data_IF_372332438665
#
_entry.id   IF_372332438665
#
_cell.length_a   1.000
_cell.length_b   1.000
_cell.length_c   1.000
_cell.angle_alpha   90.00
_cell.angle_beta   90.00
_cell.angle_gamma   90.00
#
_symmetry.space_group_name_H-M   'P 1'
#
loop_
_entity.id
_entity.type
_entity.pdbx_description
1 polymer ?
#
# COMPACT_ATOMS: atom_id res chain seq x y z
N UNK A 1 7.16 -4.37 -11.99
CA UNK A 1 8.59 -4.27 -12.71
C UNK A 1 9.28 -5.64 -13.11
N UNK A 2 8.58 -6.86 -13.27
CA UNK A 2 8.85 -8.18 -13.25
C UNK A 2 8.35 -8.54 -14.56
N UNK A 3 7.31 -7.90 -15.03
CA UNK A 3 6.30 -8.59 -15.88
C UNK A 3 4.92 -9.20 -15.27
N UNK A 4 4.55 -8.81 -14.13
CA UNK A 4 3.66 -9.16 -13.03
C UNK A 4 2.74 -10.29 -12.54
N UNK A 5 4.53 -10.42 -12.13
CA UNK A 5 4.08 -11.72 -11.21
C UNK A 5 3.08 -11.40 -9.79
N UNK A 6 2.83 -12.67 -9.46
CA UNK A 6 1.70 -12.39 -8.24
C UNK A 6 2.98 -12.49 -6.73
N UNK A 7 2.63 -11.25 -6.08
CA UNK A 7 3.20 -10.99 -4.72
C UNK A 7 2.64 -12.13 -3.93
N UNK A 8 3.49 -12.60 -2.96
CA UNK A 8 3.34 -13.36 -1.93
C UNK A 8 2.46 -12.52 -0.56
N UNK A 9 2.86 -11.23 -0.92
CA UNK A 9 1.97 -10.25 0.60
C UNK A 9 1.29 -9.98 -0.17
N UNK A 10 0.82 -10.05 -1.37
CA UNK A 10 -0.88 -9.50 -1.35
C UNK A 10 -2.10 -10.28 -0.63
N UNK A 11 -2.52 -9.11 -0.16
CA UNK A 11 -3.69 -8.83 1.29
C UNK A 11 -3.41 -9.67 2.65
N UNK A 12 -1.96 -9.70 3.07
CA UNK A 12 -1.27 -10.11 3.90
C UNK A 12 -0.09 -8.58 4.69
N UNK A 13 0.12 -7.66 4.20
CA UNK A 13 1.32 -6.88 4.34
C UNK A 13 0.93 -6.31 5.59
N UNK A 14 -0.48 -5.88 6.34
CA UNK A 14 -0.54 -5.55 7.38
C UNK A 14 -0.11 -6.68 8.52
N UNK A 15 -0.70 -7.75 8.19
CA UNK A 15 -0.60 -9.01 8.96
C UNK A 15 0.94 -9.52 9.29
N UNK A 16 1.80 -9.61 8.18
CA UNK A 16 3.58 -9.63 8.02
C UNK A 16 4.21 -8.20 8.80
N UNK A 17 3.23 -6.98 8.56
CA UNK A 17 3.99 -6.09 9.41
C UNK A 17 4.07 -6.18 10.74
N UNK A 18 2.87 -6.29 11.61
CA UNK A 18 2.48 -6.81 12.88
C UNK A 18 2.72 -7.87 13.37
N UNK A 19 3.20 -8.65 12.31
CA UNK A 19 4.15 -10.24 12.91
C UNK A 19 5.63 -10.05 13.01
N UNK A 20 5.98 -9.08 13.06
CA UNK A 20 7.67 -8.23 12.71
C UNK A 20 7.68 -7.08 13.66
N UNK A 21 6.51 -7.15 14.63
CA UNK A 21 6.84 -5.94 15.58
C UNK A 21 6.34 -4.40 15.79
N UNK A 22 5.58 -4.24 14.38
CA UNK A 22 5.09 -3.22 14.25
C UNK A 22 4.07 -2.52 14.37
N UNK A 23 4.20 -1.38 15.52
CA UNK A 23 2.39 -1.20 16.37
C UNK A 23 1.58 -0.68 15.49
N UNK A 24 0.62 -1.41 15.94
CA UNK A 24 -0.88 -1.93 14.50
C UNK A 24 -1.33 -0.66 13.92
N UNK A 25 -1.12 0.84 14.91
CA UNK A 25 -1.53 2.09 14.79
C UNK A 25 -0.89 2.95 13.84
N UNK A 26 0.39 1.89 14.08
CA UNK A 26 1.54 2.98 12.71
C UNK A 26 1.21 1.97 11.71
N UNK A 27 0.37 1.07 11.44
CA UNK A 27 0.29 0.24 9.85
C UNK A 27 -0.87 1.01 9.14
N UNK A 28 -0.54 1.72 8.53
CA UNK A 28 -1.16 2.73 7.87
C UNK A 28 -1.52 2.37 6.51
N UNK A 29 -2.66 2.15 6.30
CA UNK A 29 -3.39 1.91 4.88
C UNK A 29 -3.92 2.61 4.13
N UNK A 30 -3.33 2.98 2.83
CA UNK A 30 -4.12 4.69 1.98
C UNK A 30 -4.40 3.78 0.82
N UNK A 31 -5.40 4.95 0.07
CA UNK A 31 -5.63 4.80 -1.45
C UNK A 31 -4.68 6.01 -1.92
N UNK A 32 -3.95 5.81 -2.89
CA UNK A 32 -2.76 6.92 -4.06
C UNK A 32 -3.80 7.38 -4.80
N UNK A 33 -4.98 8.17 -4.53
CA UNK A 33 -5.59 8.87 -5.55
C UNK A 33 -5.69 10.30 -5.22
N UNK A 34 -5.88 11.04 -6.51
CA UNK A 34 -5.57 12.49 -6.54
C UNK A 34 -6.60 13.08 -5.53
N UNK A 35 -7.94 12.68 -5.24
CA UNK A 35 -8.70 13.25 -4.14
C UNK A 35 -8.43 13.08 -2.85
N UNK A 36 -7.63 12.05 -2.60
CA UNK A 36 -6.83 11.63 -0.73
C UNK A 36 -5.75 12.54 -0.94
N UNK A 37 -5.21 13.35 -1.46
CA UNK A 37 -3.86 14.15 -1.44
C UNK A 37 -3.74 14.32 -0.10
N UNK A 38 -4.57 15.16 0.44
CA UNK A 38 -4.71 15.86 1.84
C UNK A 38 -4.43 15.07 2.46
N UNK A 39 -5.18 13.91 2.84
CA UNK A 39 -5.04 12.79 3.62
C UNK A 39 -3.86 12.07 3.73
N UNK A 40 -3.47 11.87 2.53
CA UNK A 40 -1.80 11.37 2.36
C UNK A 40 -1.15 12.05 3.21
N UNK A 41 -0.95 13.42 2.76
CA UNK A 41 -0.02 14.31 3.18
C UNK A 41 -0.20 14.21 4.79
N UNK A 42 -1.31 14.26 5.24
CA UNK A 42 -1.36 14.21 6.96
C UNK A 42 -0.78 12.92 6.87
N UNK A 43 -1.18 11.86 6.70
CA UNK A 43 -0.64 10.16 6.88
C UNK A 43 0.83 10.36 7.33
N UNK A 44 1.66 10.83 6.23
CA UNK A 44 3.04 10.72 5.89
C UNK A 44 3.57 11.45 7.17
N UNK A 45 2.99 13.01 7.30
CA UNK A 45 3.54 14.01 8.45
C UNK A 45 3.56 13.45 9.65
N UNK A 46 2.16 12.50 10.06
CA UNK A 46 2.10 12.09 11.34
C UNK A 46 3.19 11.23 11.65
N UNK A 47 3.31 10.27 10.61
CA UNK A 47 4.12 8.90 10.89
C UNK A 47 5.70 9.50 10.21
N UNK A 48 5.84 10.11 10.01
CA UNK A 48 7.27 11.17 9.95
C UNK A 48 7.66 11.55 11.59
N UNK A 49 6.91 11.67 11.95
CA UNK A 49 7.01 12.38 13.66
C UNK A 49 6.95 11.22 14.64
N UNK A 50 6.52 10.18 14.39
CA UNK A 50 6.88 8.82 15.04
C UNK A 50 7.78 8.76 15.35
N UNK A 51 8.83 8.83 16.36
CA UNK A 51 9.36 7.52 17.10
C UNK A 51 9.76 6.46 17.27
N UNK A 52 9.67 5.50 16.27
CA UNK A 52 9.52 3.99 16.01
C UNK A 52 9.17 3.96 14.68
N UNK A 53 8.99 2.50 14.32
CA UNK A 53 9.37 2.09 13.70
C UNK A 53 7.56 2.16 12.77
N UNK A 54 7.19 3.20 11.31
CA UNK A 54 6.18 3.27 10.87
C UNK A 54 6.12 2.38 9.62
N UNK A 55 4.73 1.81 9.08
CA UNK A 55 4.44 1.53 7.79
C UNK A 55 3.30 1.86 6.97
N UNK A 56 3.48 2.95 6.04
CA UNK A 56 2.49 3.16 5.19
C UNK A 56 2.61 2.00 4.00
N UNK A 57 1.22 1.45 3.61
CA UNK A 57 1.02 0.77 2.58
C UNK A 57 0.17 0.94 1.44
N UNK A 58 0.44 2.13 0.72
CA UNK A 58 -0.26 2.23 -0.93
C UNK A 58 -1.22 1.65 -1.33
N UNK A 59 -2.50 1.29 -1.59
CA UNK A 59 -2.87 0.34 -2.25
C UNK A 59 -4.03 0.99 -3.27
N UNK A 60 -3.47 0.71 -4.28
CA UNK A 60 -3.91 0.77 -5.84
C UNK A 60 -3.96 -0.44 -6.74
N UNK A 61 -4.52 -0.29 -7.90
CA UNK A 61 -4.07 -1.22 -9.07
C UNK A 61 -3.27 -0.91 -10.04
N UNK A 62 -2.46 -1.95 -9.92
CA UNK A 62 -1.14 -1.73 -10.99
C UNK A 62 -1.97 -1.79 -12.47
N UNK A 63 -1.67 -0.16 -13.04
CA UNK A 63 -2.97 -0.16 -14.56
C UNK A 63 -2.08 -0.78 -15.47
N UNK A 64 -0.82 -1.45 -15.75
CA UNK A 64 -0.43 -2.37 -16.82
C UNK A 64 -1.10 -3.72 -16.55
N UNK A 65 -1.26 -4.69 -15.09
CA UNK A 65 -1.95 -5.46 -14.88
C UNK A 65 -3.33 -5.16 -15.50
N UNK A 66 -4.08 -4.03 -14.75
CA UNK A 66 -5.64 -3.90 -15.56
C UNK A 66 -5.89 -3.64 -16.93
N UNK A 67 -4.85 -3.08 -17.39
CA UNK A 67 -4.87 -3.46 -19.27
C UNK A 67 -4.60 -4.25 -19.96
N UNK A 68 -4.04 -5.14 -18.79
CA UNK A 68 -3.45 -6.49 -19.50
C UNK A 68 -5.07 -7.44 -19.40
N UNK A 69 -5.36 -7.84 -17.74
CA UNK A 69 -6.83 -8.12 -18.22
C UNK A 69 -8.26 -8.05 -18.56
N UNK A 70 -7.67 -6.76 -19.37
CA UNK A 70 -8.84 -5.67 -20.03
C UNK A 70 -8.58 -6.63 -21.74
N UNK A 71 -7.47 -6.82 -22.12
CA UNK A 71 -7.48 -7.14 -23.22
C UNK A 71 -7.06 -8.89 -23.41
N UNK A 72 -7.18 -9.37 -22.53
CA UNK A 72 -7.22 -10.93 -22.59
C UNK A 72 -8.87 -11.44 -22.41
N UNK A 73 -9.94 -10.32 -22.10
CA UNK A 73 -10.97 -10.57 -22.62
C UNK A 73 -12.01 -10.28 -23.66
N UNK A 74 -10.94 -9.96 -25.10
CA UNK A 74 -11.61 -9.68 -26.30
C UNK A 74 -10.52 -10.83 -26.91
#
# INVERSE_FOLDING_TARGET
MTGGQDSPGTGRLEAICAGLGVEPEHIRSLVPLKKNHDEMVQVIKEEMNYRGVSVIIPRRACIHALNRKKNSKQ
#
